data_IF_449034381749
#
_entry.id   IF_449034381749
#
_cell.length_a   1.000
_cell.length_b   1.000
_cell.length_c   1.000
_cell.angle_alpha   90.00
_cell.angle_beta   90.00
_cell.angle_gamma   90.00
#
_symmetry.space_group_name_H-M   'P 1'
#
loop_
_entity.id
_entity.type
_entity.pdbx_description
1 polymer ?
#
# COMPACT_ATOMS: atom_id res chain seq x y z
N UNK A 1 -24.20 24.77 4.17
CA UNK A 1 -24.80 24.00 4.82
C UNK A 1 -24.35 22.35 4.63
N UNK A 2 -24.74 22.01 3.05
CA UNK A 2 -24.51 20.74 2.84
C UNK A 2 -22.79 20.28 3.11
N UNK A 3 -21.93 21.36 3.04
CA UNK A 3 -20.30 21.26 3.36
C UNK A 3 -19.93 20.48 5.46
N UNK A 4 -20.63 21.61 5.91
CA UNK A 4 -20.81 21.09 7.65
C UNK A 4 -21.47 20.05 7.89
N UNK A 5 -22.74 19.74 7.35
CA UNK A 5 -23.16 17.85 7.29
C UNK A 5 -22.03 16.88 7.00
N UNK A 6 -21.59 17.29 5.88
CA UNK A 6 -20.53 16.16 5.14
C UNK A 6 -19.10 16.06 6.12
N UNK A 7 -18.85 17.34 6.66
CA UNK A 7 -17.53 16.98 7.83
C UNK A 7 -18.60 16.61 9.40
N UNK A 8 -19.24 17.13 9.77
CA UNK A 8 -19.79 16.34 10.52
C UNK A 8 -19.95 14.58 10.59
N UNK A 9 -20.42 14.24 9.47
CA UNK A 9 -20.47 12.63 8.98
C UNK A 9 -19.01 12.40 8.70
N UNK A 10 -18.35 12.79 9.11
CA UNK A 10 -16.56 11.89 7.88
C UNK A 10 -16.38 12.24 9.62
N UNK A 11 -16.58 13.07 10.23
CA UNK A 11 -16.01 12.99 11.74
C UNK A 11 -16.11 12.13 12.71
N UNK A 12 -17.47 12.25 12.58
CA UNK A 12 -18.45 10.60 13.26
C UNK A 12 -18.14 9.40 12.96
N UNK A 13 -17.52 8.95 11.79
CA UNK A 13 -16.72 8.06 11.13
C UNK A 13 -15.50 8.16 11.55
N UNK A 14 -14.85 8.59 11.71
CA UNK A 14 -13.46 8.77 12.04
C UNK A 14 -13.59 8.49 13.32
N UNK A 15 -14.16 8.98 14.22
CA UNK A 15 -14.42 8.28 15.64
C UNK A 15 -14.93 6.62 16.24
N UNK A 16 -16.07 6.45 15.27
CA UNK A 16 -16.09 5.07 15.18
C UNK A 16 -15.00 4.10 14.36
N UNK A 17 -14.26 4.25 13.50
CA UNK A 17 -13.44 4.18 12.97
C UNK A 17 -12.20 3.98 14.72
N UNK A 18 -11.65 5.21 14.58
CA UNK A 18 -10.62 4.82 15.73
C UNK A 18 -10.85 4.10 17.12
N UNK A 19 -12.48 3.81 17.81
CA UNK A 19 -12.61 3.32 18.45
C UNK A 19 -12.77 1.56 18.17
N UNK A 20 -12.30 1.52 17.25
CA UNK A 20 -12.43 -0.14 16.35
C UNK A 20 -11.38 -0.25 16.13
N UNK A 21 -10.50 0.19 15.84
CA UNK A 21 -8.85 0.42 15.81
C UNK A 21 -7.88 0.04 17.24
N UNK A 22 -8.66 1.03 18.35
CA UNK A 22 -8.17 0.84 19.17
C UNK A 22 -8.69 -0.31 20.08
N UNK A 23 -9.80 -1.33 20.04
CA UNK A 23 -10.07 -2.35 20.39
C UNK A 23 -9.46 -3.73 19.68
N UNK A 24 -9.44 -3.24 18.24
CA UNK A 24 -8.80 -4.26 17.83
C UNK A 24 -7.02 -4.36 18.13
N UNK A 25 -6.93 -3.28 18.33
CA UNK A 25 -5.09 -3.32 18.87
C UNK A 25 -5.21 -4.31 20.25
N UNK A 26 -5.96 -3.80 21.53
CA UNK A 26 -6.30 -4.74 22.65
C UNK A 26 -6.48 -5.95 22.68
N UNK A 27 -7.17 -6.62 21.45
CA UNK A 27 -7.72 -7.83 21.10
C UNK A 27 -5.76 -8.20 20.82
N UNK A 28 -5.04 -8.04 20.04
CA UNK A 28 -3.86 -8.11 19.24
C UNK A 28 -3.00 -8.25 20.08
N UNK A 29 -2.70 -7.48 21.25
CA UNK A 29 -2.17 -7.73 22.45
C UNK A 29 -2.65 -8.87 23.38
N UNK A 30 -4.22 -8.72 23.31
CA UNK A 30 -4.09 -10.09 24.46
C UNK A 30 -3.66 -11.32 23.55
N UNK A 31 -3.76 -11.57 22.62
CA UNK A 31 -3.77 -12.60 21.46
C UNK A 31 -2.03 -12.97 21.76
N UNK A 32 -1.61 -11.87 21.71
CA UNK A 32 0.49 -11.68 21.91
C UNK A 32 0.68 -12.19 22.65
N UNK A 33 -0.29 -11.96 24.32
CA UNK A 33 0.17 -12.68 25.47
C UNK A 33 -0.37 -14.14 25.35
N UNK A 34 -1.07 -14.75 25.01
CA UNK A 34 -1.56 -16.28 24.82
C UNK A 34 -0.63 -16.75 23.78
N UNK A 35 0.23 -15.97 22.97
CA UNK A 35 1.41 -16.96 22.30
C UNK A 35 2.34 -17.02 23.32
N UNK A 36 2.88 -16.02 23.83
CA UNK A 36 3.81 -15.75 24.92
C UNK A 36 3.91 -17.27 26.01
N UNK A 37 2.77 -16.96 26.86
CA UNK A 37 1.74 -18.18 27.55
C UNK A 37 2.04 -19.80 27.21
N UNK A 38 1.68 -19.62 25.71
CA UNK A 38 1.90 -21.34 24.63
C UNK A 38 3.84 -21.67 24.64
N UNK A 39 4.78 -20.57 24.62
CA UNK A 39 6.09 -20.88 24.16
C UNK A 39 6.63 -21.14 25.62
N UNK A 40 6.25 -20.21 26.55
CA UNK A 40 6.57 -20.47 27.74
C UNK A 40 6.59 -21.95 28.29
N UNK A 41 5.14 -22.63 28.35
CA UNK A 41 4.09 -24.00 28.07
C UNK A 41 5.32 -25.13 27.50
N UNK A 42 5.58 -24.59 26.32
CA UNK A 42 6.03 -25.46 25.41
C UNK A 42 7.87 -26.14 25.70
N UNK A 43 8.31 -24.38 26.21
CA UNK A 43 9.98 -24.75 26.69
C UNK A 43 9.72 -25.45 28.06
N UNK A 44 8.72 -25.00 28.91
CA UNK A 44 8.99 -26.07 30.09
C UNK A 44 8.31 -27.59 29.86
N UNK A 45 7.85 -27.89 28.95
CA UNK A 45 7.61 -29.40 28.49
C UNK A 45 9.04 -30.00 28.36
N UNK A 46 9.57 -29.18 26.86
CA UNK A 46 10.51 -29.90 26.28
C UNK A 46 12.12 -29.49 26.18
N UNK A 47 12.07 -28.14 27.02
CA UNK A 47 12.90 -27.55 27.24
C UNK A 47 13.59 -26.26 26.52
N UNK A 48 14.40 -26.02 25.83
CA UNK A 48 15.27 -24.62 25.03
C UNK A 48 14.67 -25.44 23.79
N UNK A 49 14.21 -26.75 23.48
CA UNK A 49 14.71 -27.52 21.95
C UNK A 49 12.73 -27.30 21.57
N UNK A 50 12.47 -27.79 20.20
CA UNK A 50 11.04 -27.93 19.43
C UNK A 50 10.94 -29.14 20.15
N UNK A 51 9.41 -29.40 20.38
CA UNK A 51 9.51 -30.80 20.89
C UNK A 51 9.24 -31.93 19.86
N UNK A 52 9.17 -31.55 18.26
CA UNK A 52 9.93 -32.48 17.33
C UNK A 52 10.12 -31.53 15.87
N UNK A 53 10.96 -32.29 15.29
CA UNK A 53 11.32 -31.64 13.98
C UNK A 53 10.45 -31.43 13.08
N UNK A 54 9.42 -32.14 12.90
CA UNK A 54 7.90 -31.28 12.23
C UNK A 54 7.48 -30.00 12.55
N UNK A 55 7.16 -30.00 14.21
CA UNK A 55 7.27 -28.55 14.79
C UNK A 55 8.17 -27.66 14.17
N UNK A 56 9.41 -27.49 14.37
CA UNK A 56 10.56 -27.03 13.58
C UNK A 56 10.64 -26.28 12.24
N UNK A 57 9.79 -27.36 11.73
CA UNK A 57 9.96 -27.41 10.04
C UNK A 57 8.78 -26.53 9.86
N UNK A 58 7.36 -26.96 10.08
CA UNK A 58 6.18 -25.87 10.35
C UNK A 58 6.68 -24.43 10.48
N UNK A 59 6.80 -24.23 11.49
CA UNK A 59 7.73 -23.02 11.79
C UNK A 59 8.02 -22.40 11.13
N UNK A 60 9.28 -23.13 10.44
CA UNK A 60 10.78 -22.33 9.60
C UNK A 60 9.48 -21.84 8.11
N UNK A 61 8.31 -22.97 7.43
CA UNK A 61 8.07 -22.57 7.08
C UNK A 61 6.92 -21.19 7.06
N UNK A 62 6.42 -21.49 8.27
CA UNK A 62 5.40 -20.18 8.33
C UNK A 62 6.26 -18.50 8.64
N UNK A 63 7.57 -18.48 8.76
CA UNK A 63 8.18 -17.52 9.19
C UNK A 63 8.44 -17.13 7.66
N UNK A 64 8.62 -17.96 6.35
CA UNK A 64 9.05 -17.65 5.31
C UNK A 64 7.56 -16.85 4.46
N UNK A 65 7.29 -17.50 4.89
CA UNK A 65 5.51 -17.60 3.90
C UNK A 65 4.98 -15.59 4.86
N UNK A 66 5.15 -15.05 5.72
CA UNK A 66 5.18 -14.31 6.85
C UNK A 66 5.35 -13.07 6.02
N UNK A 67 7.40 -13.25 6.33
CA UNK A 67 8.41 -12.66 5.37
C UNK A 67 7.84 -12.07 4.19
N UNK A 68 7.75 -13.43 2.97
CA UNK A 68 7.22 -12.97 1.44
C UNK A 68 6.25 -11.78 2.21
N UNK A 69 4.76 -12.40 2.58
CA UNK A 69 3.84 -11.67 2.88
C UNK A 69 3.72 -9.90 3.14
N UNK A 70 4.78 -9.54 3.89
CA UNK A 70 5.27 -8.52 4.32
C UNK A 70 5.98 -7.72 3.01
N UNK A 71 6.60 -8.58 2.47
CA UNK A 71 7.29 -7.63 1.37
C UNK A 71 6.22 -7.90 0.01
N UNK A 72 4.78 -8.55 -0.14
CA UNK A 72 4.09 -7.91 -0.70
C UNK A 72 3.09 -7.31 -0.43
N UNK A 73 2.71 -6.86 0.68
CA UNK A 73 1.96 -5.66 1.37
C UNK A 73 2.57 -5.05 1.28
N UNK A 74 3.85 -4.25 1.39
CA UNK A 74 4.88 -3.29 1.21
C UNK A 74 4.83 -3.09 -0.06
N UNK A 75 5.04 -3.66 -0.63
CA UNK A 75 4.78 -3.69 -2.20
C UNK A 75 3.45 -3.20 -2.88
N UNK A 76 2.58 -3.42 -2.56
CA UNK A 76 0.97 -3.69 -2.69
C UNK A 76 1.01 -1.48 -2.38
N UNK A 77 1.27 -1.10 -1.05
CA UNK A 77 1.31 0.21 -0.31
C UNK A 77 2.25 1.45 -1.23
N UNK A 78 2.99 0.41 -1.79
CA UNK A 78 4.04 1.51 -2.63
C UNK A 78 3.20 1.63 -3.98
N UNK A 79 2.60 0.79 -4.20
CA UNK A 79 1.36 0.87 -5.94
C UNK A 79 0.67 1.95 -5.40
N UNK A 80 0.00 1.31 -4.51
CA UNK A 80 -1.59 2.46 -4.10
C UNK A 80 -0.81 4.18 -3.72
N UNK A 81 0.44 4.00 -3.37
CA UNK A 81 0.63 5.69 -2.95
C UNK A 81 1.31 6.05 -4.36
N UNK A 82 1.55 5.27 -5.45
CA UNK A 82 2.20 5.63 -6.86
C UNK A 82 0.96 6.20 -7.97
N UNK A 83 -0.33 4.90 -7.57
CA UNK A 83 -1.40 5.03 -8.11
C UNK A 83 -2.30 6.91 -8.01
N UNK A 84 -1.86 6.60 -6.01
CA UNK A 84 -2.29 8.11 -5.96
C UNK A 84 -2.18 9.20 -6.42
N UNK A 85 -0.88 9.58 -6.70
CA UNK A 85 0.27 10.31 -7.39
C UNK A 85 0.27 10.84 -8.82
N UNK A 86 0.05 9.30 -9.61
CA UNK A 86 -0.31 9.39 -10.59
C UNK A 86 -1.52 10.21 -11.66
N UNK A 87 -2.60 9.94 -10.36
CA UNK A 87 -3.82 11.02 -10.40
C UNK A 87 -4.03 11.73 -10.20
N UNK A 88 -3.52 12.43 -8.98
CA UNK A 88 -3.10 13.58 -9.10
C UNK A 88 -2.00 14.13 -10.10
N UNK A 89 -1.28 13.43 -10.56
CA UNK A 89 -0.65 14.72 -11.91
C UNK A 89 -1.82 14.55 -12.91
N UNK A 90 -2.62 13.15 -13.32
CA UNK A 90 -3.54 13.65 -14.30
C UNK A 90 -4.46 14.77 -14.31
N UNK A 91 -4.76 14.95 -13.05
CA UNK A 91 -6.03 15.93 -12.19
C UNK A 91 -4.76 17.45 -12.55
N UNK A 92 -4.08 17.67 -12.48
CA UNK A 92 -3.23 18.74 -12.66
C UNK A 92 -2.98 19.06 -13.93
N UNK A 93 -2.42 18.12 -14.82
CA UNK A 93 -2.42 18.15 -16.29
C UNK A 93 -3.82 18.64 -17.17
N UNK A 94 -5.12 17.81 -16.53
CA UNK A 94 -5.77 18.66 -17.19
C UNK A 94 -6.24 19.75 -16.94
N UNK A 95 -6.16 20.40 -15.92
CA UNK A 95 -6.10 21.78 -15.42
C UNK A 95 -5.20 22.67 -16.10
N UNK A 96 -4.07 22.02 -16.43
CA UNK A 96 -2.85 22.71 -16.95
C UNK A 96 -3.19 22.93 -18.46
N UNK A 97 -3.71 21.70 -19.12
CA UNK A 97 -4.75 21.96 -20.85
C UNK A 97 -5.51 23.08 -20.53
N UNK A 98 -7.02 22.98 -19.56
CA UNK A 98 -8.14 24.15 -19.57
C UNK A 98 -7.29 25.18 -19.41
N UNK A 99 -6.43 25.77 -18.14
CA UNK A 99 -6.02 27.01 -18.59
C UNK A 99 -5.29 27.42 -19.71
N UNK A 100 -4.86 26.67 -20.50
CA UNK A 100 -4.40 26.67 -21.99
C UNK A 100 -5.38 27.31 -22.89
N UNK A 101 -6.05 26.38 -22.49
CA UNK A 101 -7.71 26.67 -23.98
C UNK A 101 -7.74 28.00 -23.69
N UNK A 102 -8.05 28.87 -22.32
CA UNK A 102 -8.67 29.66 -21.73
C UNK A 102 -7.73 30.87 -22.35
N UNK A 103 -6.50 30.98 -22.38
CA UNK A 103 -5.46 31.98 -22.82
C UNK A 103 -6.09 33.29 -23.91
N UNK A 104 -6.31 32.70 -24.48
CA UNK A 104 -6.64 33.22 -26.57
C UNK A 104 -7.55 34.10 -25.74
N UNK A 105 -8.48 34.01 -25.10
CA UNK A 105 -10.07 34.31 -25.25
C UNK A 105 -9.63 35.40 -24.24
N UNK A 106 -8.83 35.27 -23.39
CA UNK A 106 -8.81 36.36 -22.05
C UNK A 106 -8.02 37.93 -22.32
N UNK A 107 -8.11 38.91 -21.18
CA UNK A 107 -6.95 39.88 -20.94
C UNK A 107 -5.63 39.81 -20.97
N UNK A 108 -4.72 40.80 -20.77
CA UNK A 108 -3.49 40.38 -20.78
C UNK A 108 -3.15 40.08 -19.23
N UNK A 109 -4.21 40.76 -18.34
CA UNK A 109 -3.64 40.07 -16.82
C UNK A 109 -4.07 39.14 -16.76
N UNK A 110 -5.38 38.42 -17.56
CA UNK A 110 -5.82 37.20 -17.33
C UNK A 110 -4.69 36.31 -17.80
N UNK A 111 -4.71 36.78 -18.73
CA UNK A 111 -3.27 35.46 -20.08
C UNK A 111 -1.75 35.29 -18.90
N UNK A 112 -1.50 36.20 -18.89
CA UNK A 112 -0.52 36.11 -17.48
C UNK A 112 -0.92 35.47 -16.48
N UNK A 113 -1.90 35.42 -15.88
CA UNK A 113 -2.73 34.40 -14.25
C UNK A 113 -2.16 33.21 -15.02
N UNK A 114 -3.53 32.93 -16.21
CA UNK A 114 -3.50 31.37 -16.76
C UNK A 114 -2.57 30.80 -17.22
N UNK A 115 -1.24 31.28 -17.56
CA UNK A 115 0.09 31.07 -18.32
C UNK A 115 0.84 30.80 -16.79
N UNK A 116 0.84 31.25 -16.06
CA UNK A 116 1.52 31.30 -14.56
C UNK A 116 0.62 29.66 -13.59
N UNK A 117 -0.17 29.82 -13.78
CA UNK A 117 -1.30 28.86 -12.97
C UNK A 117 -0.89 27.59 -13.93
N UNK A 118 -0.97 27.45 -15.57
CA UNK A 118 -0.94 26.44 -16.08
C UNK A 118 0.71 25.91 -16.23
N UNK A 119 1.74 26.76 -16.13
CA UNK A 119 3.50 26.32 -15.56
C UNK A 119 3.07 25.64 -14.37
N UNK A 120 2.85 26.39 -13.07
CA UNK A 120 2.86 25.78 -12.32
C UNK A 120 2.76 24.35 -11.90
N UNK A 121 1.21 23.77 -12.51
CA UNK A 121 0.34 22.93 -12.75
C UNK A 121 1.18 21.66 -13.27
N UNK A 122 1.70 22.08 -14.48
CA UNK A 122 2.61 21.10 -15.09
C UNK A 122 3.92 20.68 -14.27
N UNK A 123 4.51 21.70 -13.59
CA UNK A 123 5.75 21.21 -12.69
C UNK A 123 5.43 20.80 -11.50
N UNK A 124 3.94 20.73 -10.98
CA UNK A 124 3.68 19.78 -9.77
C UNK A 124 3.14 18.53 -10.18
N UNK A 125 2.54 18.39 -11.33
CA UNK A 125 2.22 16.72 -12.16
C UNK A 125 3.71 16.36 -12.21
N UNK A 126 4.61 17.01 -13.21
CA UNK A 126 5.58 16.36 -13.13
C UNK A 126 6.40 15.66 -12.20
N UNK A 127 6.14 16.29 -10.73
CA UNK A 127 7.25 16.03 -9.19
C UNK A 127 6.54 14.95 -9.05
N UNK A 128 5.05 14.65 -9.30
CA UNK A 128 4.32 13.67 -8.76
C UNK A 128 4.48 12.19 -9.21
N UNK A 129 4.14 12.40 -10.95
CA UNK A 129 5.20 11.23 -11.80
C UNK A 129 6.49 11.13 -11.35
N UNK A 130 7.62 11.89 -11.39
CA UNK A 130 8.88 11.54 -10.80
C UNK A 130 8.74 10.45 -9.57
N UNK A 131 7.91 10.99 -8.42
CA UNK A 131 7.79 10.90 -7.18
C UNK A 131 7.02 9.10 -7.16
N UNK A 132 6.23 8.86 -8.02
CA UNK A 132 5.75 7.47 -8.04
C UNK A 132 6.91 6.52 -9.05
N UNK A 133 7.44 7.08 -9.95
CA UNK A 133 8.67 6.52 -10.83
C UNK A 133 9.76 6.18 -9.49
N UNK A 134 10.23 6.77 -8.39
CA UNK A 134 11.11 6.51 -7.25
C UNK A 134 10.37 5.62 -6.24
N UNK A 135 9.18 5.44 -6.33
CA UNK A 135 8.18 4.35 -5.47
C UNK A 135 8.45 2.97 -6.24
N UNK A 136 8.32 2.59 -7.22
CA UNK A 136 8.38 1.82 -8.33
C UNK A 136 9.53 1.53 -9.72
N UNK A 137 10.76 1.22 -8.42
CA UNK A 137 12.11 1.02 -9.34
C UNK A 137 11.95 -0.31 -9.49
N UNK A 138 12.38 0.19 -11.04
CA UNK A 138 11.98 -1.07 -12.16
C UNK A 138 10.39 -0.93 -12.78
N UNK A 139 10.03 -0.63 -12.68
CA UNK A 139 8.49 -0.37 -13.37
C UNK A 139 8.86 0.83 -14.31
N UNK A 140 8.60 0.67 -16.28
CA UNK A 140 8.58 1.90 -17.25
C UNK A 140 7.17 2.58 -17.13
N UNK A 141 7.34 3.70 -17.30
CA UNK A 141 6.02 4.90 -17.34
C UNK A 141 6.07 5.05 -18.73
N UNK A 142 4.99 4.32 -19.47
CA UNK A 142 5.05 4.59 -20.49
C UNK A 142 4.88 6.24 -21.23
N UNK A 143 6.01 6.95 -22.01
CA UNK A 143 5.82 8.08 -22.16
C UNK A 143 6.11 9.24 -21.03
N UNK A 144 6.60 9.07 -20.34
CA UNK A 144 6.79 9.58 -18.91
C UNK A 144 7.71 9.25 -18.28
N UNK A 145 8.53 8.68 -19.51
CA UNK A 145 10.26 8.41 -18.78
C UNK A 145 11.14 9.46 -18.06
N UNK A 146 11.98 9.31 -17.18
CA UNK A 146 12.42 10.29 -16.47
C UNK A 146 13.36 11.37 -17.76
N UNK A 147 13.74 10.46 -18.64
CA UNK A 147 14.29 11.90 -19.84
C UNK A 147 12.66 13.06 -20.63
N UNK A 148 11.47 11.89 -20.65
CA UNK A 148 10.41 12.75 -21.32
C UNK A 148 10.36 14.00 -20.13
N UNK A 149 10.18 13.79 -18.43
CA UNK A 149 9.55 14.31 -18.17
C UNK A 149 10.60 15.41 -17.53
N UNK A 150 11.89 15.18 -17.81
CA UNK A 150 13.13 16.23 -17.60
C UNK A 150 12.62 17.28 -18.75
N UNK A 151 12.58 16.92 -19.98
CA UNK A 151 11.98 17.74 -20.96
C UNK A 151 11.00 18.59 -20.74
N UNK A 152 9.94 17.96 -20.53
CA UNK A 152 8.45 18.68 -20.42
C UNK A 152 9.37 20.01 -19.54
N UNK A 153 9.61 19.77 -18.23
CA UNK A 153 10.39 20.65 -16.81
C UNK A 153 11.37 21.63 -17.77
N UNK A 154 11.97 21.42 -18.38
CA UNK A 154 12.85 22.23 -18.86
C UNK A 154 12.42 23.14 -20.21
N UNK A 155 11.39 22.62 -20.77
CA UNK A 155 10.35 23.37 -21.60
C UNK A 155 9.46 24.45 -20.78
N UNK A 156 8.57 23.78 -19.82
CA UNK A 156 7.99 24.60 -18.55
C UNK A 156 8.68 26.17 -18.02
N UNK A 157 10.21 26.04 -18.40
CA UNK A 157 10.95 27.46 -18.12
C UNK A 157 10.66 28.34 -19.33
N UNK A 158 10.46 27.72 -20.66
CA UNK A 158 9.99 28.65 -21.44
C UNK A 158 8.79 28.66 -22.25
N UNK A 159 8.47 29.70 -22.87
CA UNK A 159 6.90 30.07 -23.07
C UNK A 159 5.92 29.15 -23.90
N UNK A 160 6.47 27.99 -24.68
CA UNK A 160 5.93 27.60 -25.27
C UNK A 160 5.67 26.04 -24.88
N UNK A 161 4.64 25.49 -24.26
CA UNK A 161 4.53 24.04 -23.98
C UNK A 161 2.79 23.35 -24.51
N UNK A 162 2.71 22.92 -25.75
CA UNK A 162 1.44 21.90 -25.17
C UNK A 162 1.82 20.55 -24.87
N UNK A 163 1.33 20.25 -23.76
CA UNK A 163 1.25 18.80 -23.74
C UNK A 163 -0.06 18.22 -23.05
N UNK A 164 -0.26 17.26 -23.96
CA UNK A 164 -1.18 16.50 -24.14
C UNK A 164 -1.47 15.31 -23.14
N UNK A 165 -2.94 15.35 -22.11
CA UNK A 165 -2.78 14.65 -21.02
C UNK A 165 -3.21 12.92 -21.27
N UNK A 166 -3.43 12.61 -22.68
CA UNK A 166 -4.14 11.25 -22.54
C UNK A 166 -3.52 10.07 -22.02
N UNK A 167 -2.03 10.13 -22.37
CA UNK A 167 -1.37 9.26 -21.92
C UNK A 167 -1.22 9.14 -20.27
N UNK A 168 -0.94 9.79 -19.11
CA UNK A 168 -0.57 9.64 -17.80
C UNK A 168 -2.21 8.61 -17.25
N UNK A 169 -3.39 9.13 -17.91
CA UNK A 169 -4.70 7.97 -17.74
C UNK A 169 -4.67 6.48 -17.78
N UNK A 170 -3.89 6.37 -19.24
CA UNK A 170 -3.69 5.33 -19.97
C UNK A 170 -2.44 4.56 -18.52
N UNK A 171 -1.17 5.26 -18.06
CA UNK A 171 -0.50 4.35 -17.45
C UNK A 171 -1.58 4.18 -15.67
N UNK A 172 -2.08 4.88 -15.65
CA UNK A 172 -3.33 5.34 -14.16
C UNK A 172 -4.02 3.37 -14.60
N UNK A 173 -4.51 4.04 -15.45
CA UNK A 173 -5.74 2.51 -15.58
C UNK A 173 -4.85 1.10 -15.28
N UNK A 174 -3.67 1.19 -16.23
CA UNK A 174 -2.99 -0.19 -16.37
C UNK A 174 -2.40 -0.39 -14.44
N UNK A 175 -1.81 0.51 -13.81
CA UNK A 175 -1.63 0.46 -12.31
C UNK A 175 -2.84 0.31 -11.79
N UNK A 176 -3.63 0.30 -11.85
CA UNK A 176 -5.08 0.06 -10.73
C UNK A 176 -5.01 -1.48 -11.37
N UNK A 177 -5.35 -1.89 -12.57
CA UNK A 177 -5.46 -3.00 -13.15
C UNK A 177 -4.38 -4.10 -12.20
N UNK A 178 -3.14 -3.35 -12.06
CA UNK A 178 -2.04 -4.39 -11.76
C UNK A 178 -2.23 -4.75 -10.13
N UNK A 179 -3.13 -3.57 -9.72
CA UNK A 179 -3.35 -3.76 -7.80
C UNK A 179 -4.33 -4.46 -7.68
N UNK A 180 -5.42 -4.50 -8.24
CA UNK A 180 -6.71 -5.29 -8.17
C UNK A 180 -6.20 -6.77 -8.78
N UNK A 181 -5.81 -7.03 -10.05
CA UNK A 181 -6.08 -8.37 -10.73
C UNK A 181 -4.63 -9.23 -10.37
N UNK A 182 -3.70 -9.00 -9.41
CA UNK A 182 -2.29 -9.46 -9.01
C UNK A 182 -2.22 -8.81 -7.62
N UNK A 183 -1.62 -7.52 -7.39
CA UNK A 183 -1.27 -7.70 -6.13
C UNK A 183 -2.21 -7.94 -5.16
N UNK A 184 -3.20 -7.66 -4.90
CA UNK A 184 -4.11 -8.04 -3.90
C UNK A 184 -5.03 -9.23 -3.59
N UNK A 185 -4.82 -10.37 -5.19
CA UNK A 185 -5.30 -11.82 -5.24
C UNK A 185 -4.16 -12.19 -4.74
N UNK A 186 -2.55 -12.12 -4.77
CA UNK A 186 -1.34 -12.62 -4.19
C UNK A 186 -1.44 -12.46 -2.78
N UNK A 187 -1.39 -11.74 -2.40
CA UNK A 187 -1.45 -11.07 -1.01
C UNK A 187 -3.17 -12.02 -0.26
N UNK A 188 -3.67 -11.92 -0.84
CA UNK A 188 -4.94 -12.73 -0.08
C UNK A 188 -4.50 -14.71 -0.53
N UNK A 189 -3.99 -14.44 -1.48
CA UNK A 189 -3.40 -15.99 -1.43
C UNK A 189 -2.54 -16.57 -0.63
N UNK A 190 -1.29 -15.53 -0.34
CA UNK A 190 -0.75 -15.41 0.70
C UNK A 190 -1.16 -15.04 2.07
N UNK A 191 -2.16 -14.62 2.17
CA UNK A 191 -2.78 -14.79 3.50
C UNK A 191 -3.15 -15.90 3.89
N UNK A 192 -4.05 -16.75 3.11
CA UNK A 192 -4.93 -18.20 3.29
C UNK A 192 -3.71 -18.93 3.53
N UNK A 193 -2.90 -18.82 3.18
CA UNK A 193 -1.41 -19.86 3.09
C UNK A 193 -0.82 -19.58 4.62
N UNK A 194 -0.96 -18.47 5.07
CA UNK A 194 -0.01 -18.17 6.17
C UNK A 194 -1.32 -18.41 7.37
N UNK A 195 -2.49 -18.55 7.04
CA UNK A 195 -3.57 -19.13 8.20
C UNK A 195 -3.25 -20.81 8.25
N UNK A 196 -3.32 -21.18 6.87
CA UNK A 196 -3.45 -22.80 6.73
C UNK A 196 -2.01 -23.09 7.57
N UNK A 197 -1.00 -22.74 7.95
CA UNK A 197 0.24 -23.18 8.17
C UNK A 197 0.09 -22.81 9.84
N UNK A 198 -0.38 -21.74 10.05
CA UNK A 198 -0.76 -21.37 11.83
C UNK A 198 -1.45 -22.27 12.08
N UNK A 199 -2.56 -22.21 11.98
CA UNK A 199 -3.71 -23.87 11.62
C UNK A 199 -2.82 -25.09 11.91
N UNK A 200 -2.25 -25.28 11.08
CA UNK A 200 -1.09 -26.67 11.43
C UNK A 200 -0.37 -26.37 12.28
N UNK A 201 0.17 -25.58 12.53
CA UNK A 201 1.29 -25.18 13.67
C UNK A 201 0.50 -25.70 15.15
N UNK A 202 -0.42 -25.01 15.15
CA UNK A 202 -0.95 -24.96 16.21
C UNK A 202 -1.86 -26.02 17.03
N UNK A 203 -2.52 -27.02 16.04
CA UNK A 203 -2.45 -28.77 15.91
C UNK A 203 -1.88 -29.63 16.11
N UNK A 204 -0.54 -28.98 15.68
CA UNK A 204 0.53 -29.85 15.98
C UNK A 204 1.66 -29.48 17.63
N UNK A 205 1.52 -28.38 17.89
CA UNK A 205 1.98 -27.85 19.37
C UNK A 205 0.55 -28.65 20.55
N UNK A 206 -0.90 -28.16 20.06
CA UNK A 206 -1.65 -29.28 20.98
C UNK A 206 -1.69 -30.88 21.00
N UNK A 207 -1.33 -31.45 19.94
CA UNK A 207 -0.69 -32.55 19.59
C UNK A 207 0.43 -32.83 21.00
N UNK A 208 1.53 -32.79 20.50
CA UNK A 208 2.40 -32.39 21.48
C UNK A 208 2.33 -32.35 22.75
N UNK A 209 1.86 -31.13 23.43
CA UNK A 209 1.22 -30.87 24.58
C UNK A 209 0.56 -32.26 25.48
N UNK A 210 -0.63 -32.86 24.60
CA UNK A 210 -1.30 -33.78 25.25
C UNK A 210 -0.60 -35.30 25.11
N UNK A 211 -0.02 -35.49 24.23
CA UNK A 211 1.21 -36.42 24.57
C UNK A 211 2.07 -36.50 25.68
N UNK A 212 2.51 -35.27 25.81
CA UNK A 212 3.47 -34.81 26.93
C UNK A 212 2.90 -35.21 28.11
N UNK A 213 2.03 -34.31 28.43
CA UNK A 213 0.94 -34.62 29.66
C UNK A 213 0.70 -36.08 29.75
N UNK A 214 0.38 -36.88 28.88
CA UNK A 214 -0.04 -38.41 28.85
C UNK A 214 1.01 -39.45 29.48
N UNK A 215 2.64 -38.91 28.87
CA UNK A 215 3.67 -39.79 29.42
C UNK A 215 3.80 -39.33 30.85
N UNK A 216 3.62 -37.79 31.54
CA UNK A 216 3.94 -37.40 33.06
C UNK A 216 2.90 -38.27 33.55
N UNK A 217 1.83 -38.72 33.16
CA UNK A 217 0.59 -39.07 34.24
C UNK A 217 0.57 -40.92 34.09
N UNK A 218 1.33 -41.15 33.35
CA UNK A 218 1.98 -43.01 33.53
C UNK A 218 2.65 -43.43 34.95
N UNK A 219 3.53 -42.21 35.10
CA UNK A 219 4.30 -42.50 36.09
C UNK A 219 3.71 -42.26 37.35
#
# INVERSE_FOLDING_TARGET
VLARNEAALLERRREEVAEEVKLLKSKVAYLQGLYQEQDELLAGLFGETYGSEEEKHIEVQLDKVRSYRDTLAGGLLEWQEAATLVQSATELLDRAVTCWKEIDSQTPETRFHLSTEARNTIQEAALNVQTAQAMLPGVQFPYCTTREISAVLQVCTAKDVECRGEFVHKFLTAVKIMIEKSLKKDLADVDRKVKEITDRLRKHRVSLIRHKVCECNSY
#
